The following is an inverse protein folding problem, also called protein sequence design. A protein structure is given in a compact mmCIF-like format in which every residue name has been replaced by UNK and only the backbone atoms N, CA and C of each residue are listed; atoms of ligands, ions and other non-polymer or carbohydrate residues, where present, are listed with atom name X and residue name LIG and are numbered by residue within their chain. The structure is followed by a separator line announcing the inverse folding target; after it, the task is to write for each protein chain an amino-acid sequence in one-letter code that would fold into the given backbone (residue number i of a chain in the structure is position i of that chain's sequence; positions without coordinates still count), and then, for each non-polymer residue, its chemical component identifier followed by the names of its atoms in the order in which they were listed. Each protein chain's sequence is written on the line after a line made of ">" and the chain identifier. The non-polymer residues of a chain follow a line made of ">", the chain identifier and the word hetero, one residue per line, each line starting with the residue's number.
data_IF_142723239937
#
_entry.id   IF_142723239937
#
_cell.length_a   1.000
_cell.length_b   1.000
_cell.length_c   1.000
_cell.angle_alpha   90.00
_cell.angle_beta   90.00
_cell.angle_gamma   90.00
#
_symmetry.space_group_name_H-M   'P 1'
#
loop_
_entity.id
_entity.type
_entity.pdbx_description
1 polymer ?
#
# COMPACT_ATOMS: atom_id res chain seq x y z
N UNK A 1 -10.69 0.45 -21.66
CA UNK A 1 -9.30 1.00 -21.16
C UNK A 1 -9.22 -0.40 -19.72
N UNK A 2 -8.57 -1.56 -20.23
CA UNK A 2 -8.24 -2.12 -19.19
C UNK A 2 -7.32 -1.71 -18.12
N UNK A 3 -7.76 -1.14 -16.93
CA UNK A 3 -6.96 -0.09 -15.60
C UNK A 3 -6.13 -1.94 -15.68
N UNK A 4 -4.73 -1.49 -15.66
CA UNK A 4 -3.63 -2.58 -15.44
C UNK A 4 -4.01 -2.77 -13.93
N UNK A 5 -3.87 -3.73 -12.91
CA UNK A 5 -4.14 -4.32 -11.82
C UNK A 5 -3.15 -3.56 -10.51
N UNK A 6 -2.19 -3.33 -11.70
CA UNK A 6 -1.02 -2.62 -10.87
C UNK A 6 -0.66 -1.35 -10.88
N UNK A 7 -1.51 -0.69 -11.67
CA UNK A 7 -1.56 0.58 -11.60
C UNK A 7 -3.08 0.82 -10.92
N UNK A 8 -3.68 0.63 -10.40
CA UNK A 8 -5.07 0.21 -9.59
C UNK A 8 -4.26 0.14 -8.05
N UNK A 9 -3.42 -0.99 -8.23
CA UNK A 9 -2.62 -1.15 -6.51
C UNK A 9 -1.66 -0.44 -5.81
N UNK A 10 -0.74 0.45 -6.80
CA UNK A 10 -0.53 1.67 -6.92
C UNK A 10 -1.19 3.22 -6.62
N UNK A 11 -2.35 3.38 -7.09
CA UNK A 11 -2.78 4.41 -7.22
C UNK A 11 -3.72 4.68 -5.22
N UNK A 12 -3.91 3.21 -5.29
CA UNK A 12 -5.05 2.67 -3.93
C UNK A 12 -4.06 3.20 -3.06
N UNK A 13 -2.65 2.57 -2.97
CA UNK A 13 -1.43 2.80 -2.23
C UNK A 13 -1.07 3.99 -1.60
N UNK A 14 -0.84 4.68 -2.89
CA UNK A 14 -0.93 5.89 -2.82
C UNK A 14 -1.67 6.87 -2.24
N UNK A 15 -2.78 6.67 -2.56
CA UNK A 15 -4.44 7.53 -1.50
C UNK A 15 -4.14 7.35 0.12
N UNK A 16 -4.28 5.37 0.18
CA UNK A 16 -3.82 5.12 1.18
C UNK A 16 -3.30 5.29 2.52
N UNK A 17 -2.13 4.80 1.81
CA UNK A 17 -1.18 4.29 2.59
C UNK A 17 -0.30 5.35 2.42
N UNK A 18 -1.19 6.78 2.89
CA UNK A 18 0.12 7.90 3.40
C UNK A 18 -0.06 8.21 4.59
N UNK A 19 1.54 8.49 4.80
CA UNK A 19 2.65 8.23 6.22
C UNK A 19 1.58 9.22 7.09
N UNK A 20 1.19 7.82 8.17
CA UNK A 20 0.58 8.77 9.22
C UNK A 20 1.69 8.54 10.59
N UNK A 21 2.69 9.36 10.86
CA UNK A 21 3.73 9.84 11.57
C UNK A 21 3.41 9.10 13.23
N UNK A 22 2.28 9.43 13.56
CA UNK A 22 1.52 8.68 14.53
C UNK A 22 1.50 6.63 14.86
N UNK A 23 2.14 5.89 13.79
CA UNK A 23 1.71 4.93 13.67
C UNK A 23 3.05 4.19 13.93
N UNK A 24 3.82 4.83 15.12
CA UNK A 24 5.28 4.04 14.92
C UNK A 24 5.90 2.63 15.94
N UNK A 25 4.49 1.80 16.01
CA UNK A 25 4.85 0.38 17.02
C UNK A 25 4.23 -0.70 16.24
N UNK A 26 4.09 -0.87 15.01
CA UNK A 26 3.59 -2.23 14.48
C UNK A 26 3.71 -1.85 13.39
N UNK A 27 4.19 -1.74 12.16
CA UNK A 27 4.25 -1.74 10.99
C UNK A 27 3.68 -3.43 9.75
N UNK A 28 4.10 -4.27 10.27
CA UNK A 28 3.59 -5.63 10.27
C UNK A 28 2.04 -5.52 10.22
N UNK A 29 1.28 -5.46 11.26
CA UNK A 29 0.04 -4.79 11.62
C UNK A 29 -0.65 -3.79 10.40
N UNK A 30 -0.01 -3.24 9.96
CA UNK A 30 -0.62 -2.22 9.57
C UNK A 30 -0.61 -2.76 8.02
N UNK A 31 0.85 -3.34 7.62
CA UNK A 31 0.70 -3.73 6.42
C UNK A 31 -0.57 -4.91 6.45
N UNK A 32 -0.86 -5.82 7.57
CA UNK A 32 -2.09 -6.67 7.31
C UNK A 32 -2.98 -6.19 6.74
N UNK A 33 -3.41 -4.81 7.83
CA UNK A 33 -4.56 -3.70 7.93
C UNK A 33 -4.78 -3.34 6.07
N UNK A 34 -3.34 -3.29 5.71
CA UNK A 34 -3.83 -1.94 4.24
C UNK A 34 -4.16 -3.51 3.37
N UNK A 35 -3.34 -4.44 3.06
CA UNK A 35 -3.74 -5.65 2.07
C UNK A 35 -5.07 -5.83 2.42
N UNK A 36 -5.54 -6.14 3.91
CA UNK A 36 -7.07 -6.89 3.36
C UNK A 36 -7.89 -5.37 2.73
N UNK A 37 -7.64 -4.18 3.06
CA UNK A 37 -8.29 -3.07 2.71
C UNK A 37 -8.20 -3.05 1.05
N UNK A 38 -7.31 -3.69 0.42
CA UNK A 38 -7.01 -3.47 -0.86
C UNK A 38 -7.38 -4.59 -1.56
N UNK A 39 -7.94 -5.74 -1.08
CA UNK A 39 -7.86 -6.85 -1.39
C UNK A 39 -9.37 -6.66 -1.41
N UNK A 40 -10.27 -5.80 -0.76
CA UNK A 40 -11.39 -5.61 -0.71
C UNK A 40 -11.89 -4.78 -1.84
N UNK A 41 -10.92 -3.34 -1.68
CA UNK A 41 -11.35 -2.77 -2.66
C UNK A 41 -10.77 -3.30 -4.75
N UNK A 42 -9.96 -3.91 -4.09
CA UNK A 42 -10.12 -4.93 -5.76
C UNK A 42 -11.03 -5.83 -5.99
N UNK A 43 -11.76 -5.88 -5.26
CA UNK A 43 -12.72 -7.39 -5.77
C UNK A 43 -13.95 -5.94 -5.68
N UNK A 44 -14.19 -5.01 -5.38
CA UNK A 44 -14.88 -4.17 -5.69
C UNK A 44 -14.89 -3.84 -6.94
N UNK A 45 -13.47 -3.56 -7.76
CA UNK A 45 -13.69 -2.96 -9.24
C UNK A 45 -13.37 -4.27 -9.78
N UNK A 46 -13.95 -4.97 -9.50
CA UNK A 46 -14.20 -5.94 -10.33
C UNK A 46 -12.79 -7.12 -10.82
N UNK A 47 -11.43 -6.88 -9.72
CA UNK A 47 -10.21 -7.05 -10.41
C UNK A 47 -9.69 -8.42 -10.12
N UNK A 48 -9.14 -9.68 -10.75
CA UNK A 48 -8.93 -10.60 -10.80
C UNK A 48 -8.07 -10.92 -9.42
N UNK A 49 -8.56 -11.52 -8.25
CA UNK A 49 -7.36 -11.69 -7.12
C UNK A 49 -6.89 -12.98 -7.48
N UNK A 50 -6.67 -13.69 -8.62
CA UNK A 50 -5.90 -14.69 -8.64
C UNK A 50 -5.12 -14.19 -9.59
N UNK A 51 -5.12 -12.84 -10.25
CA UNK A 51 -3.66 -12.28 -10.49
C UNK A 51 -2.54 -12.59 -9.85
N UNK A 52 -1.41 -12.80 -10.38
CA UNK A 52 -0.16 -12.91 -9.55
C UNK A 52 0.46 -11.44 -9.42
N UNK A 53 -0.09 -10.14 -9.81
CA UNK A 53 0.14 -8.92 -9.58
C UNK A 53 -0.52 -8.39 -8.09
N UNK A 54 -1.89 -8.95 -7.81
CA UNK A 54 -2.49 -9.02 -6.32
C UNK A 54 -1.97 -9.94 -5.36
N UNK A 55 -1.17 -11.02 -5.76
CA UNK A 55 -0.84 -12.04 -4.64
C UNK A 55 -0.32 -10.94 -3.52
N UNK A 56 -0.81 -11.59 -2.30
CA UNK A 56 -0.63 -10.91 -1.04
C UNK A 56 0.54 -10.84 -0.44
N UNK A 57 1.75 -12.10 -0.58
CA UNK A 57 3.02 -11.21 -0.80
C UNK A 57 3.48 -10.31 -1.77
N UNK A 58 3.18 -9.80 -2.84
CA UNK A 58 3.59 -9.24 -3.22
C UNK A 58 3.22 -7.66 -2.87
N UNK A 59 1.56 -7.59 -2.53
CA UNK A 59 0.77 -6.71 -1.85
C UNK A 59 1.55 -6.13 -0.71
N UNK A 60 2.03 -7.13 0.51
CA UNK A 60 2.71 -6.42 1.11
C UNK A 60 4.25 -5.91 1.00
N UNK A 61 5.06 -6.52 0.11
CA UNK A 61 6.11 -6.24 -0.26
C UNK A 61 5.67 -4.24 -0.24
N UNK A 62 5.09 -4.11 -1.41
CA UNK A 62 4.95 -2.81 -1.97
C UNK A 62 4.20 -1.89 -0.64
N UNK A 63 3.56 -2.67 -0.02
CA UNK A 63 2.87 -1.25 1.10
C UNK A 63 3.82 -1.11 2.09
N UNK A 64 4.47 -2.03 2.68
CA UNK A 64 5.34 -1.84 3.11
C UNK A 64 7.09 -0.86 2.43
N UNK A 65 7.53 -1.28 1.57
CA UNK A 65 7.85 -0.36 0.71
C UNK A 65 7.32 1.06 0.98
N UNK A 66 6.34 1.37 0.21
CA UNK A 66 5.75 2.75 0.32
C UNK A 66 5.68 3.05 2.04
N UNK A 67 5.33 2.53 3.37
CA UNK A 67 5.40 2.99 4.32
C UNK A 67 6.98 3.29 4.65
N UNK A 68 8.31 2.75 4.36
CA UNK A 68 9.31 2.89 4.69
C UNK A 68 10.31 3.75 3.72
N UNK A 69 9.46 4.50 2.40
CA UNK A 69 9.81 4.98 1.54
C UNK A 69 9.24 6.33 1.74
N UNK A 70 8.32 6.68 2.33
CA UNK A 70 7.63 7.95 2.91
C UNK A 70 9.22 8.33 3.98
N UNK A 71 9.78 9.68 3.33
CA UNK A 71 11.06 10.04 4.44
C UNK A 71 10.12 10.52 5.62
N UNK A 72 10.41 9.80 6.88
CA UNK A 72 10.00 10.63 8.10
C UNK A 72 11.04 11.94 8.26
N UNK A 73 9.99 13.12 7.75
CA UNK A 73 10.95 13.83 7.99
C UNK A 73 11.57 14.54 8.74
N UNK A 74 12.82 14.13 8.65
CA UNK A 74 14.18 14.02 9.29
C UNK A 74 13.63 15.47 10.32
N UNK A 75 13.72 15.73 11.74
CA UNK A 75 13.53 17.29 12.31
C UNK A 75 15.20 17.78 11.82
N UNK A 76 15.22 18.68 11.09
CA UNK A 76 16.93 19.14 10.80
C UNK A 76 17.30 19.77 9.64
N UNK A 77 16.64 19.22 8.24
CA UNK A 77 17.11 19.73 6.87
C UNK A 77 16.51 20.56 7.06
N UNK A 78 17.12 21.68 7.03
CA UNK A 78 17.20 23.07 6.83
C UNK A 78 18.09 22.92 5.97
N UNK A 79 17.50 23.59 4.75
CA UNK A 79 18.73 24.36 3.52
C UNK A 79 19.51 25.80 4.20
#
# INVERSE_FOLDING_TARGET
>A
MAENPSNFVRDWISENVRSDPSFSEDIEARVAEIVTRLTSASREAEIPQDDPELAPDLLRDLIKAAIETVPHPAPGATQ
#
